data_IF_252210514161
#
_entry.id   IF_252210514161
#
_cell.length_a   1.000
_cell.length_b   1.000
_cell.length_c   1.000
_cell.angle_alpha   90.00
_cell.angle_beta   90.00
_cell.angle_gamma   90.00
#
_symmetry.space_group_name_H-M   'P 1'
#
loop_
_entity.id
_entity.type
_entity.pdbx_description
1 polymer ?
#
# COMPACT_ATOMS: atom_id res chain seq x y z
N UNK A 1 16.88 -2.53 7.33
CA UNK A 1 16.26 -2.09 8.42
C UNK A 1 17.67 -1.77 9.11
N UNK A 2 17.60 -0.87 9.65
CA UNK A 2 18.42 0.20 10.71
C UNK A 2 17.87 0.60 12.03
N UNK A 3 17.57 -0.75 12.97
CA UNK A 3 16.89 -0.31 13.89
C UNK A 3 17.03 0.73 14.78
N UNK A 4 18.32 0.98 15.06
CA UNK A 4 18.72 2.25 15.82
C UNK A 4 17.81 3.55 15.22
N UNK A 5 17.85 3.77 13.90
CA UNK A 5 17.42 4.74 12.94
C UNK A 5 15.83 4.60 12.48
N UNK A 6 15.28 3.22 12.16
CA UNK A 6 14.13 2.79 11.92
C UNK A 6 12.98 2.90 13.18
N UNK A 7 13.67 2.69 14.69
CA UNK A 7 12.98 2.46 15.72
C UNK A 7 12.84 4.20 16.36
N UNK A 8 12.18 4.73 17.22
CA UNK A 8 11.99 5.65 17.79
C UNK A 8 10.99 5.99 18.85
N UNK A 9 11.18 6.38 19.86
CA UNK A 9 10.09 6.61 21.13
C UNK A 9 9.12 7.55 20.40
N UNK A 10 7.80 7.57 20.79
CA UNK A 10 7.04 8.54 20.79
C UNK A 10 7.22 9.95 21.52
N UNK A 11 8.10 10.37 22.84
CA UNK A 11 8.86 11.26 22.70
C UNK A 11 9.70 12.43 21.71
N UNK A 12 10.30 10.91 20.76
CA UNK A 12 11.21 11.60 19.98
C UNK A 12 10.17 11.87 18.53
N UNK A 13 9.01 11.33 18.58
CA UNK A 13 8.20 11.87 17.28
C UNK A 13 7.78 13.40 18.08
N UNK A 14 7.60 13.58 19.28
CA UNK A 14 6.92 14.75 19.68
C UNK A 14 8.05 15.95 19.76
N UNK A 15 8.86 15.56 20.07
CA UNK A 15 10.19 16.74 20.12
C UNK A 15 11.11 16.89 18.62
N UNK A 16 10.94 15.99 17.43
CA UNK A 16 11.17 16.01 16.40
C UNK A 16 10.59 15.58 14.89
N UNK A 17 9.36 15.98 14.96
CA UNK A 17 8.04 16.02 13.76
C UNK A 17 8.87 16.30 13.10
N UNK A 18 9.07 17.39 12.45
CA UNK A 18 9.61 17.45 11.31
C UNK A 18 11.15 16.90 10.52
N UNK A 19 12.02 16.36 11.35
CA UNK A 19 12.83 15.28 11.12
C UNK A 19 12.53 14.00 10.67
N UNK A 20 11.07 13.64 11.75
CA UNK A 20 10.83 12.71 11.06
C UNK A 20 10.09 12.42 9.67
N UNK A 21 9.55 13.71 9.51
CA UNK A 21 8.63 12.97 8.40
C UNK A 21 9.48 13.82 7.03
N UNK A 22 10.76 14.43 7.41
CA UNK A 22 11.44 14.84 6.33
C UNK A 22 12.39 13.24 5.50
N UNK A 23 13.09 12.54 7.15
CA UNK A 23 13.92 11.36 7.07
C UNK A 23 12.72 10.17 6.29
N UNK A 24 11.36 10.46 6.45
CA UNK A 24 10.44 9.51 5.91
C UNK A 24 10.43 9.40 4.20
N UNK A 25 10.52 11.17 3.85
CA UNK A 25 10.14 11.67 2.87
C UNK A 25 11.58 11.18 1.86
N UNK A 26 12.44 11.87 1.98
CA UNK A 26 13.83 11.91 1.92
C UNK A 26 14.10 9.99 1.65
N UNK A 27 14.24 9.37 2.59
CA UNK A 27 14.91 7.87 2.59
C UNK A 27 13.69 7.00 2.03
N UNK A 28 12.74 7.54 2.08
CA UNK A 28 11.73 6.29 1.22
C UNK A 28 11.65 5.28 2.99
N UNK A 29 12.05 5.05 3.62
CA UNK A 29 12.30 4.28 5.01
C UNK A 29 11.53 4.87 5.96
N UNK A 30 10.25 3.66 6.30
CA UNK A 30 9.25 3.89 7.42
C UNK A 30 10.19 3.68 9.22
N UNK A 31 9.28 4.58 9.58
CA UNK A 31 9.99 4.71 11.08
C UNK A 31 8.61 3.43 12.25
N UNK A 32 8.73 2.99 12.74
CA UNK A 32 8.42 2.65 13.64
C UNK A 32 8.43 3.38 15.03
N UNK A 33 7.24 3.46 15.67
CA UNK A 33 6.77 4.43 16.75
C UNK A 33 6.50 3.44 17.65
N UNK A 34 7.78 3.58 19.23
CA UNK A 34 7.29 3.06 20.27
C UNK A 34 6.57 3.76 21.66
N UNK A 35 5.75 3.27 22.37
CA UNK A 35 5.48 3.62 23.59
C UNK A 35 5.58 2.77 24.50
N UNK A 36 6.57 3.01 25.72
CA UNK A 36 6.54 1.82 27.04
C UNK A 36 7.51 0.77 26.39
N UNK A 37 8.37 0.87 24.97
CA UNK A 37 9.18 -0.10 24.92
C UNK A 37 8.31 -0.90 23.74
N UNK A 38 6.89 -0.96 23.07
CA UNK A 38 6.13 -1.78 22.53
C UNK A 38 6.02 -1.09 21.33
N UNK A 39 6.16 -1.28 20.00
CA UNK A 39 5.71 -0.73 18.81
C UNK A 39 4.38 -0.40 18.99
N UNK A 40 3.75 0.99 17.97
CA UNK A 40 2.18 1.66 18.68
C UNK A 40 1.92 1.99 17.03
N UNK A 41 2.62 2.27 16.36
CA UNK A 41 2.47 3.33 15.76
C UNK A 41 3.64 3.08 14.14
N UNK A 42 3.43 3.66 13.36
CA UNK A 42 4.19 3.85 11.93
C UNK A 42 3.89 4.88 11.24
N UNK A 43 5.26 5.88 11.15
CA UNK A 43 5.09 6.71 10.38
C UNK A 43 5.91 6.37 8.85
N UNK A 44 5.15 6.76 7.55
CA UNK A 44 6.01 6.66 6.00
C UNK A 44 5.63 7.80 4.99
N UNK A 45 5.87 7.55 4.12
CA UNK A 45 5.74 8.84 3.04
C UNK A 45 4.48 8.64 2.20
N UNK A 46 3.87 9.01 2.17
CA UNK A 46 2.27 8.96 1.46
C UNK A 46 2.34 8.39 0.23
N UNK A 47 3.23 8.57 -0.58
CA UNK A 47 3.18 7.75 -2.28
C UNK A 47 3.73 6.46 -2.03
N UNK A 48 4.63 6.12 -0.93
CA UNK A 48 4.92 4.64 -0.64
C UNK A 48 3.47 4.03 -0.06
N UNK A 49 2.84 4.71 0.80
CA UNK A 49 1.59 4.04 1.49
C UNK A 49 0.86 4.04 0.43
N UNK A 50 0.45 4.89 -0.43
CA UNK A 50 -0.26 4.92 -1.62
C UNK A 50 0.20 3.54 -2.57
N UNK A 51 1.02 3.51 -3.12
CA UNK A 51 1.39 2.45 -3.87
C UNK A 51 1.64 1.12 -2.91
N UNK A 52 1.73 0.86 -1.68
CA UNK A 52 2.06 -0.44 -1.19
C UNK A 52 0.08 -0.59 -1.19
N UNK A 53 -1.00 0.18 -0.89
CA UNK A 53 -2.36 -0.56 -1.26
C UNK A 53 -2.66 -0.48 -2.72
N UNK A 54 -2.22 -0.06 -3.33
CA UNK A 54 -2.52 -0.14 -5.43
C UNK A 54 -1.87 -1.81 -5.24
N UNK A 55 -0.85 -2.29 -5.04
CA UNK A 55 -0.42 -3.56 -4.42
C UNK A 55 -0.94 -4.52 -4.06
N UNK A 56 -1.49 -4.18 -2.57
CA UNK A 56 -2.54 -5.15 -2.33
C UNK A 56 -3.76 -5.30 -3.00
N UNK A 57 -4.31 -3.88 -3.55
CA UNK A 57 -5.38 -4.27 -4.75
C UNK A 57 -5.47 -5.09 -5.59
N UNK A 58 -3.68 -4.96 -6.49
CA UNK A 58 -3.54 -5.99 -7.21
C UNK A 58 -3.48 -7.42 -7.32
N UNK A 59 -2.74 -7.51 -6.31
CA UNK A 59 -3.21 -9.20 -5.70
C UNK A 59 -4.62 -9.74 -5.28
N UNK A 60 -5.50 -8.49 -4.65
CA UNK A 60 -6.83 -8.77 -4.83
C UNK A 60 -7.33 -9.22 -5.85
N UNK A 61 -7.29 -8.40 -7.29
CA UNK A 61 -7.55 -8.65 -7.99
C UNK A 61 -7.35 -9.99 -8.87
N UNK A 62 -5.94 -9.93 -8.90
CA UNK A 62 -5.35 -11.55 -9.10
C UNK A 62 -5.80 -13.01 -8.54
N UNK A 63 -6.21 -12.52 -7.21
CA UNK A 63 -6.61 -14.07 -6.45
C UNK A 63 -8.56 -14.12 -7.36
N UNK A 64 -9.19 -12.98 -7.26
CA UNK A 64 -10.44 -12.87 -7.60
C UNK A 64 -10.38 -13.82 -9.12
N UNK A 65 -9.60 -12.99 -9.97
CA UNK A 65 -9.12 -13.53 -11.57
C UNK A 65 -9.33 -15.17 -11.32
N UNK A 66 -7.45 -15.73 -10.18
CA UNK A 66 -7.71 -16.98 -10.51
C UNK A 66 -8.87 -18.02 -9.98
N UNK A 67 -9.95 -17.60 -9.08
CA UNK A 67 -10.78 -17.90 -8.65
C UNK A 67 -11.76 -18.06 -9.80
N UNK A 68 -11.84 -17.31 -10.90
CA UNK A 68 -12.71 -17.28 -11.83
C UNK A 68 -12.38 -17.95 -13.26
N UNK A 69 -11.07 -17.93 -13.17
CA UNK A 69 -10.69 -19.33 -14.22
C UNK A 69 -11.06 -20.96 -13.71
N UNK A 70 -10.60 -21.11 -11.95
CA UNK A 70 -11.04 -22.21 -11.51
C UNK A 70 -12.97 -22.62 -12.01
N UNK A 71 -13.29 -21.38 -11.56
CA UNK A 71 -15.00 -21.50 -11.94
C UNK A 71 -15.31 -21.51 -13.09
N UNK A 72 -14.69 -21.28 -14.43
CA UNK A 72 -14.50 -21.03 -15.63
C UNK A 72 -15.48 -19.82 -15.99
N UNK A 73 -15.39 -19.33 -14.99
CA UNK A 73 -16.06 -17.70 -15.48
C UNK A 73 -15.71 -16.53 -16.13
N UNK A 74 -15.17 -17.36 -17.79
CA UNK A 74 -14.39 -16.39 -18.48
C UNK A 74 -15.11 -15.92 -19.31
N UNK A 75 -14.66 -14.36 -19.84
CA UNK A 75 -14.76 -14.15 -21.57
C UNK A 75 -14.09 -13.94 -22.30
N UNK A 76 -14.15 -14.13 -23.57
CA UNK A 76 -13.40 -14.33 -24.72
C UNK A 76 -13.31 -12.97 -25.08
N UNK A 77 -12.07 -12.09 -25.46
CA UNK A 77 -11.69 -11.07 -25.40
C UNK A 77 -12.56 -10.21 -26.43
N UNK A 78 -12.92 -10.90 -27.83
CA UNK A 78 -13.88 -10.52 -28.65
C UNK A 78 -15.01 -9.71 -27.99
N UNK A 79 -16.05 -10.65 -27.15
CA UNK A 79 -16.90 -10.51 -26.54
C UNK A 79 -16.68 -9.86 -25.19
N UNK A 80 -15.68 -9.67 -24.86
CA UNK A 80 -15.04 -8.80 -23.61
C UNK A 80 -15.08 -6.81 -24.29
N UNK A 81 -14.73 -7.01 -25.30
CA UNK A 81 -14.30 -5.66 -26.44
C UNK A 81 -16.06 -5.34 -26.78
N UNK A 82 -16.95 -6.35 -27.37
CA UNK A 82 -18.52 -5.60 -27.61
C UNK A 82 -19.20 -5.32 -26.55
N UNK A 83 -19.25 -6.09 -25.11
CA UNK A 83 -20.00 -6.04 -24.01
C UNK A 83 -19.58 -4.29 -23.68
N UNK A 84 -18.42 -3.92 -23.83
CA UNK A 84 -17.36 -2.75 -23.39
C UNK A 84 -17.88 -1.70 -24.32
N UNK A 85 -18.15 -1.63 -25.33
CA UNK A 85 -18.73 -0.20 -26.21
C UNK A 85 -20.04 -0.46 -26.29
N UNK A 86 -20.35 -1.61 -25.76
CA UNK A 86 -22.14 -1.16 -25.54
C UNK A 86 -22.38 -0.79 -24.57
N UNK A 87 -21.83 -0.59 -23.48
CA UNK A 87 -21.72 0.28 -22.08
C UNK A 87 -21.45 1.65 -22.34
N UNK A 88 -20.01 2.04 -23.04
CA UNK A 88 -20.09 3.17 -23.15
C UNK A 88 -20.62 4.38 -24.00
N UNK A 89 -20.76 3.73 -25.18
CA UNK A 89 -21.61 4.05 -26.16
C UNK A 89 -23.10 4.06 -26.41
N UNK A 90 -23.19 2.77 -26.20
CA UNK A 90 -25.50 3.52 -25.87
C UNK A 90 -25.86 3.35 -24.84
#
# INVERSE_FOLDING_TARGET
>A
MYLSQDIKPISFLKSKTADVINGVNENKRTVIITQNGEAKAVVQDIKSYENMQNSINLLKLIILSEKDIENKNLLKQDEMFNNLENKLFN
#
